data_IF_316655073286
#
_entry.id   IF_316655073286
#
_cell.length_a   1.000
_cell.length_b   1.000
_cell.length_c   1.000
_cell.angle_alpha   90.00
_cell.angle_beta   90.00
_cell.angle_gamma   90.00
#
_symmetry.space_group_name_H-M   'P 1'
#
loop_
_entity.id
_entity.type
_entity.pdbx_description
1 polymer ?
#
# COMPACT_ATOMS: atom_id res chain seq x y z
N UNK A 1 7.76 31.53 0.51
CA UNK A 1 8.70 30.35 0.97
C UNK A 1 7.87 29.12 0.72
N UNK A 2 9.03 28.57 -0.04
CA UNK A 2 8.86 26.93 -0.71
C UNK A 2 7.84 25.89 -0.12
N UNK A 3 8.04 26.06 1.13
CA UNK A 3 6.79 25.25 2.31
C UNK A 3 5.47 25.88 1.39
N UNK A 4 5.34 27.26 2.11
CA UNK A 4 4.04 27.61 1.97
C UNK A 4 3.40 28.09 0.63
N UNK A 5 4.05 27.79 -0.28
CA UNK A 5 3.64 27.30 -1.92
C UNK A 5 3.02 26.10 -1.89
N UNK A 6 4.20 25.16 -1.63
CA UNK A 6 3.56 23.91 -1.68
C UNK A 6 2.32 23.44 -0.90
N UNK A 7 2.23 24.09 0.49
CA UNK A 7 0.60 23.78 1.46
C UNK A 7 -0.33 24.58 0.78
N UNK A 8 -0.12 26.00 0.65
CA UNK A 8 -1.44 26.11 -0.29
C UNK A 8 -1.71 25.36 -1.64
N UNK A 9 -0.92 24.86 -2.30
CA UNK A 9 -0.99 24.53 -3.50
C UNK A 9 -2.04 22.82 -3.41
N UNK A 10 -1.58 22.44 -2.38
CA UNK A 10 -1.72 21.09 -1.89
C UNK A 10 -3.34 20.80 -1.08
N UNK A 11 -3.45 22.21 -0.12
CA UNK A 11 -4.98 22.53 0.29
C UNK A 11 -5.91 22.94 -1.02
N UNK A 12 -5.39 23.54 -1.89
CA UNK A 12 -6.13 23.45 -2.94
C UNK A 12 -6.62 22.49 -3.60
N UNK A 13 -5.79 21.00 -4.25
CA UNK A 13 -5.83 20.35 -4.68
C UNK A 13 -6.96 19.26 -4.04
N UNK A 14 -6.99 19.33 -2.80
CA UNK A 14 -7.20 18.24 -1.82
C UNK A 14 -8.95 19.14 -1.36
N UNK A 15 -9.08 20.11 -1.19
CA UNK A 15 -10.22 20.73 -0.80
C UNK A 15 -11.33 20.50 -2.52
N UNK A 16 -10.49 20.96 -4.14
CA UNK A 16 -11.17 20.56 -5.02
C UNK A 16 -11.71 19.57 -5.33
N UNK A 17 -11.07 18.55 -4.79
CA UNK A 17 -11.01 16.94 -4.85
C UNK A 17 -12.23 16.82 -3.83
N UNK A 18 -12.54 17.28 -3.11
CA UNK A 18 -13.81 16.89 -1.47
C UNK A 18 -14.86 17.51 -2.18
N UNK A 19 -14.71 19.09 -3.16
CA UNK A 19 -16.23 19.58 -3.36
C UNK A 19 -16.80 18.43 -4.79
N UNK A 20 -16.04 18.07 -5.75
CA UNK A 20 -16.22 17.14 -6.56
C UNK A 20 -16.26 16.20 -5.85
N UNK A 21 -16.22 15.31 -5.27
CA UNK A 21 -16.59 13.68 -4.50
C UNK A 21 -16.61 13.76 -3.14
N UNK A 22 -17.61 13.41 -2.57
CA UNK A 22 -18.22 13.35 -1.34
C UNK A 22 -17.74 12.00 -0.67
N UNK A 23 -17.58 10.99 -1.89
CA UNK A 23 -17.75 9.55 -1.66
C UNK A 23 -16.27 9.03 -0.75
N UNK A 24 -16.21 8.15 0.01
CA UNK A 24 -15.20 7.57 0.08
C UNK A 24 -14.17 7.27 -1.07
N UNK A 25 -12.81 7.99 -0.80
CA UNK A 25 -11.63 7.05 -1.87
C UNK A 25 -10.21 7.34 -1.15
N UNK A 26 -9.69 6.91 -1.71
CA UNK A 26 -7.49 7.43 -1.36
C UNK A 26 -7.72 8.09 -2.24
N UNK A 27 -6.47 8.75 -1.82
CA UNK A 27 -5.92 9.59 -3.12
C UNK A 27 -4.36 9.62 -2.49
N UNK A 28 -3.87 8.93 -4.17
CA UNK A 28 -1.69 8.89 -3.96
C UNK A 28 -1.17 9.85 -5.10
N UNK A 29 0.33 10.14 -4.72
CA UNK A 29 0.68 10.82 -5.26
C UNK A 29 2.09 10.26 -5.20
N UNK A 30 3.12 10.94 -6.62
CA UNK A 30 4.43 10.70 -6.21
C UNK A 30 5.22 12.11 -6.45
N UNK A 31 4.17 13.55 -6.05
CA UNK A 31 4.81 14.74 -5.81
C UNK A 31 4.83 14.76 -4.13
N UNK A 32 5.55 15.56 -3.38
CA UNK A 32 5.52 15.74 -2.14
C UNK A 32 6.67 17.13 -2.03
N UNK A 33 6.45 17.82 -1.00
CA UNK A 33 7.75 18.74 -1.00
C UNK A 33 8.98 18.45 -0.82
N UNK A 34 9.34 17.68 -0.60
CA UNK A 34 10.72 16.81 -0.43
C UNK A 34 11.15 16.42 -1.94
N UNK A 35 10.81 16.52 -2.71
CA UNK A 35 10.71 15.76 -4.12
C UNK A 35 11.28 16.80 -5.21
N UNK A 36 10.73 17.95 -4.61
CA UNK A 36 11.78 19.23 -4.83
C UNK A 36 13.57 19.49 -4.25
N UNK A 37 13.75 19.07 -3.42
CA UNK A 37 14.90 19.10 -1.92
C UNK A 37 15.34 18.04 -2.40
N UNK A 38 15.33 16.89 -3.23
CA UNK A 38 15.96 15.24 -2.99
C UNK A 38 16.13 14.77 -2.02
N UNK A 39 15.07 14.91 -0.98
CA UNK A 39 14.80 14.07 0.17
C UNK A 39 13.73 12.96 -0.46
N UNK A 40 13.87 12.11 -0.01
CA UNK A 40 13.12 10.84 -0.12
C UNK A 40 12.59 10.45 1.00
N UNK A 41 11.95 11.28 1.61
CA UNK A 41 11.11 10.77 3.15
C UNK A 41 9.49 11.13 3.06
N UNK A 42 9.14 10.11 3.61
CA UNK A 42 7.68 9.60 3.55
C UNK A 42 7.22 10.88 4.39
N UNK A 43 6.48 11.53 4.24
CA UNK A 43 5.65 12.22 5.27
C UNK A 43 4.36 12.24 5.69
N UNK A 44 4.01 12.93 6.79
CA UNK A 44 2.30 12.67 6.98
C UNK A 44 1.55 13.27 5.86
N UNK A 45 1.73 13.71 5.45
CA UNK A 45 0.59 14.26 4.19
C UNK A 45 -0.43 13.95 3.99
N UNK A 46 -1.35 12.77 4.20
CA UNK A 46 -2.63 12.46 4.48
C UNK A 46 -3.04 13.37 5.37
N UNK A 47 -2.42 12.96 6.53
CA UNK A 47 -2.72 13.39 8.03
C UNK A 47 -2.97 14.80 7.86
N UNK A 48 -1.51 15.44 7.21
CA UNK A 48 -1.83 17.30 7.57
C UNK A 48 -2.40 17.92 6.61
N UNK A 49 -3.24 17.05 5.09
CA UNK A 49 -4.29 17.76 4.34
C UNK A 49 -5.81 17.46 4.37
N UNK A 50 -5.68 16.35 5.17
CA UNK A 50 -6.85 15.68 5.75
C UNK A 50 -7.37 14.68 4.60
N UNK A 51 -6.98 13.88 3.34
CA UNK A 51 -7.12 12.80 2.53
C UNK A 51 -6.90 11.31 3.51
N UNK A 52 -7.51 10.06 2.65
CA UNK A 52 -7.11 9.19 2.77
C UNK A 52 -5.90 8.51 1.88
N UNK A 53 -5.66 7.77 2.35
CA UNK A 53 -3.61 6.98 1.50
C UNK A 53 -3.64 5.99 1.80
N UNK A 54 -2.95 5.16 1.11
CA UNK A 54 -2.15 3.85 1.84
C UNK A 54 -0.87 4.26 1.58
N UNK A 55 -0.49 5.20 1.75
CA UNK A 55 1.18 6.15 2.41
C UNK A 55 0.69 6.81 3.53
N UNK A 56 2.04 6.40 4.00
CA UNK A 56 2.11 7.03 5.42
C UNK A 56 3.00 6.48 6.29
N UNK A 57 3.60 8.05 6.89
CA UNK A 57 4.77 7.66 7.69
C UNK A 57 4.47 7.20 9.10
N UNK A 58 5.07 6.18 9.93
CA UNK A 58 5.15 6.33 11.45
C UNK A 58 5.91 5.32 11.98
N UNK A 59 6.84 5.68 13.38
CA UNK A 59 7.55 4.96 13.82
C UNK A 59 6.98 3.95 14.59
N UNK A 60 5.91 3.63 14.27
CA UNK A 60 5.03 2.45 14.92
C UNK A 60 4.16 1.90 14.04
N UNK A 61 4.07 1.27 13.39
CA UNK A 61 2.77 0.42 12.10
C UNK A 61 2.73 -0.84 12.28
N UNK A 62 1.25 -1.11 12.04
CA UNK A 62 0.64 -2.21 11.82
C UNK A 62 1.32 -3.33 10.64
N UNK A 63 2.03 -3.91 11.23
CA UNK A 63 3.05 -5.57 10.73
C UNK A 63 2.13 -5.84 9.35
N UNK A 64 0.55 -6.32 9.96
CA UNK A 64 0.28 -7.23 9.02
C UNK A 64 -0.10 -6.30 7.63
N UNK A 65 -0.48 -4.73 7.92
CA UNK A 65 -0.73 -4.15 6.79
C UNK A 65 0.87 -3.80 5.95
N UNK A 66 1.80 -3.35 6.35
CA UNK A 66 3.19 -3.41 5.90
C UNK A 66 3.62 -4.78 5.06
N UNK A 67 3.35 -5.97 5.64
CA UNK A 67 3.50 -6.77 4.84
C UNK A 67 2.80 -7.32 4.03
N UNK A 68 1.55 -7.09 3.61
CA UNK A 68 0.45 -7.13 3.18
C UNK A 68 0.73 -5.97 1.87
N UNK A 69 1.10 -4.99 2.18
CA UNK A 69 1.51 -4.19 1.07
C UNK A 69 2.86 -4.22 0.22
N UNK A 70 3.66 -5.21 1.24
CA UNK A 70 4.96 -5.52 0.37
C UNK A 70 4.66 -6.44 -0.43
N UNK A 71 3.60 -7.57 0.01
CA UNK A 71 2.94 -8.79 -0.83
C UNK A 71 2.42 -8.56 -1.87
N UNK A 72 1.95 -7.40 -1.96
CA UNK A 72 1.53 -6.50 -2.95
C UNK A 72 2.21 -5.38 -4.09
N UNK A 73 3.33 -5.54 -4.24
CA UNK A 73 5.00 -4.91 -4.71
C UNK A 73 4.79 -3.42 -4.64
N UNK A 74 4.14 -3.13 -3.28
CA UNK A 74 4.71 -1.31 -2.88
C UNK A 74 6.01 -1.69 -2.37
N UNK A 75 6.29 -0.60 -2.41
CA UNK A 75 8.10 -0.75 -1.37
C UNK A 75 7.86 -1.26 -0.34
N UNK A 76 9.00 -1.83 0.25
CA UNK A 76 9.06 -3.04 1.30
C UNK A 76 10.00 -2.15 2.54
N UNK A 77 9.41 -1.37 3.19
CA UNK A 77 10.23 -0.62 4.59
C UNK A 77 10.54 -1.84 5.66
N UNK A 78 9.68 -3.28 5.66
CA UNK A 78 10.34 -3.55 6.80
C UNK A 78 11.62 -4.76 6.49
N UNK A 79 12.78 -4.56 7.39
CA UNK A 79 13.27 -5.01 7.65
C UNK A 79 12.75 -6.10 8.66
N UNK A 80 13.08 -7.92 7.85
CA UNK A 80 12.53 -8.97 9.02
C UNK A 80 13.69 -9.23 9.60
N UNK A 81 14.29 -8.69 10.74
CA UNK A 81 15.36 -9.11 11.94
C UNK A 81 15.63 -10.64 11.42
N UNK A 82 17.06 -10.99 11.01
CA UNK A 82 17.66 -12.17 11.00
C UNK A 82 17.66 -12.59 12.74
N UNK A 83 16.58 -13.18 12.88
CA UNK A 83 16.82 -14.20 13.98
C UNK A 83 17.93 -14.08 15.18
N UNK A 84 19.19 -14.21 14.63
CA UNK A 84 20.38 -13.71 15.04
C UNK A 84 20.66 -12.34 15.58
N UNK A 85 20.01 -11.18 15.10
CA UNK A 85 20.81 -9.80 15.05
C UNK A 85 19.60 -9.23 16.10
N UNK A 86 20.40 -8.48 17.15
CA UNK A 86 19.82 -7.05 17.50
C UNK A 86 19.65 -6.29 17.23
N UNK A 87 19.87 -5.64 15.98
CA UNK A 87 19.50 -4.43 15.51
C UNK A 87 18.17 -4.17 14.77
N UNK A 88 17.73 -3.64 15.10
CA UNK A 88 16.34 -3.01 14.84
C UNK A 88 16.14 -1.83 13.88
N UNK A 89 15.37 -1.90 13.79
CA UNK A 89 14.45 -0.83 13.31
C UNK A 89 14.12 -0.41 11.82
N UNK A 90 13.69 -0.35 11.53
CA UNK A 90 13.24 0.28 10.46
C UNK A 90 11.94 1.20 10.06
N UNK A 91 12.48 2.06 9.20
CA UNK A 91 11.17 3.30 9.34
C UNK A 91 9.94 2.66 8.73
N UNK A 92 8.91 2.65 8.77
CA UNK A 92 8.06 2.35 7.17
C UNK A 92 8.10 3.87 6.05
N UNK A 93 8.80 3.48 5.14
CA UNK A 93 9.26 4.70 4.43
C UNK A 93 7.88 4.79 3.48
N UNK A 94 7.71 5.83 2.59
CA UNK A 94 6.67 6.12 1.74
C UNK A 94 6.48 5.11 1.16
N UNK A 95 5.33 4.24 1.14
CA UNK A 95 4.95 2.96 0.39
C UNK A 95 4.23 3.09 -1.01
N UNK A 96 4.03 3.81 -1.60
CA UNK A 96 3.80 4.84 -2.68
C UNK A 96 4.80 5.21 -3.76
N UNK A 97 5.56 4.50 -4.05
CA UNK A 97 6.79 5.08 -4.52
C UNK A 97 6.99 4.35 -6.26
N UNK A 98 6.65 5.34 -7.18
CA UNK A 98 6.39 5.05 -8.64
C UNK A 98 6.36 3.48 -9.09
N UNK A 99 4.93 3.24 -8.39
CA UNK A 99 4.74 1.49 -8.74
C UNK A 99 2.87 1.67 -8.66
N UNK A 100 2.45 2.30 -9.65
CA UNK A 100 1.06 2.56 -9.59
C UNK A 100 0.86 0.58 -9.82
N UNK A 101 0.74 -0.31 -8.87
CA UNK A 101 0.07 -1.87 -8.87
C UNK A 101 -1.66 -1.36 -9.06
N UNK A 102 -2.21 -1.15 -10.55
CA UNK A 102 -3.73 -1.06 -10.66
C UNK A 102 -4.43 -2.25 -10.01
N UNK A 103 -4.19 -3.22 -10.16
CA UNK A 103 -5.54 -4.74 -9.53
C UNK A 103 -5.03 -3.77 -7.77
N UNK A 104 -4.10 -3.70 -7.10
CA UNK A 104 -3.56 -3.54 -5.85
C UNK A 104 -4.68 -2.36 -5.38
N UNK A 105 -4.17 -1.08 -6.48
CA UNK A 105 -5.22 0.70 -6.32
C UNK A 105 -6.70 -0.12 -6.26
N UNK A 106 -7.15 -0.68 -7.52
CA UNK A 106 -8.48 -0.91 -7.61
C UNK A 106 -8.95 -1.23 -6.75
N UNK A 107 -8.31 -2.05 -6.07
CA UNK A 107 -8.65 -3.45 -4.32
C UNK A 107 -8.84 -2.32 -3.29
N UNK A 108 -8.07 -1.34 -2.96
CA UNK A 108 -8.01 -0.70 -2.03
C UNK A 108 -8.63 1.17 -2.10
N UNK A 109 -9.03 0.85 -3.06
CA UNK A 109 -9.92 2.12 -3.76
C UNK A 109 -9.05 3.48 -3.38
N UNK A 110 -7.99 3.24 -4.05
CA UNK A 110 -7.01 4.50 -4.87
C UNK A 110 -8.04 4.90 -6.12
N UNK A 111 -8.40 5.86 -5.68
CA UNK A 111 -9.42 6.47 -6.91
C UNK A 111 -8.59 7.97 -7.50
N UNK A 112 -7.77 8.56 -6.86
CA UNK A 112 -7.36 9.29 -7.36
C UNK A 112 -5.71 9.26 -7.51
N UNK A 113 -5.27 10.30 -8.55
CA UNK A 113 -3.48 10.18 -8.37
C UNK A 113 -3.15 11.15 -8.81
N UNK A 114 -2.40 11.66 -8.42
CA UNK A 114 -1.43 13.06 -8.66
C UNK A 114 -0.03 12.56 -9.03
N UNK A 115 0.22 12.51 -10.73
CA UNK A 115 1.31 12.03 -11.30
C UNK A 115 2.17 12.33 -12.58
N UNK A 116 3.29 12.52 -12.44
CA UNK A 116 3.87 13.08 -13.87
C UNK A 116 3.69 12.23 -15.17
N UNK A 117 3.00 10.87 -14.81
CA UNK A 117 2.44 10.08 -16.31
C UNK A 117 1.24 9.42 -15.82
N UNK A 118 0.62 8.89 -16.75
CA UNK A 118 -0.94 8.53 -16.88
C UNK A 118 -0.35 6.76 -16.81
N UNK A 119 -1.00 6.14 -16.06
CA UNK A 119 -0.31 4.62 -16.43
C UNK A 119 -1.96 3.66 -16.80
N UNK A 120 -1.59 2.58 -16.89
CA UNK A 120 -3.13 1.80 -17.32
C UNK A 120 -4.16 1.73 -16.49
N UNK A 121 -5.21 2.01 -16.64
CA UNK A 121 -6.46 2.00 -16.20
C UNK A 121 -6.87 3.28 -15.30
N UNK A 122 -5.88 4.07 -15.47
CA UNK A 122 -6.16 5.81 -15.12
C UNK A 122 -6.90 6.64 -16.54
N UNK A 123 -7.54 7.20 -16.63
CA UNK A 123 -8.17 8.36 -17.13
C UNK A 123 -7.62 9.97 -16.25
N UNK A 124 -7.99 11.11 -17.82
CA UNK A 124 -7.42 12.21 -17.10
C UNK A 124 -8.72 12.81 -15.91
N UNK A 125 -8.39 13.40 -15.19
CA UNK A 125 -9.28 13.85 -14.07
C UNK A 125 -9.08 15.28 -14.27
N UNK A 126 -9.84 16.29 -14.71
CA UNK A 126 -10.13 17.75 -14.83
C UNK A 126 -9.94 18.37 -13.40
N UNK A 127 -9.12 19.51 -13.17
CA UNK A 127 -8.99 19.91 -12.02
C UNK A 127 -8.82 21.67 -12.53
N UNK A 128 -9.44 22.09 -11.77
CA UNK A 128 -9.25 24.07 -11.54
C UNK A 128 -8.21 24.02 -10.44
N UNK A 129 -7.77 23.89 -10.26
CA UNK A 129 -6.51 24.11 -8.99
C UNK A 129 -5.12 24.03 -10.15
N UNK A 130 -4.52 24.90 -9.38
CA UNK A 130 -2.81 24.80 -9.88
C UNK A 130 -2.64 23.63 -9.33
N UNK A 131 -2.01 22.43 -10.82
CA UNK A 131 -1.37 21.36 -10.44
C UNK A 131 0.15 21.91 -10.83
N UNK A 132 0.76 20.98 -9.93
CA UNK A 132 2.55 20.93 -9.97
C UNK A 132 2.91 20.82 -11.12
N UNK A 133 3.96 21.71 -11.70
CA UNK A 133 4.68 21.55 -12.90
C UNK A 133 4.86 20.38 -13.55
N UNK A 134 4.33 19.65 -14.34
CA UNK A 134 4.88 18.85 -14.79
C UNK A 134 4.02 17.60 -14.90
N UNK A 135 3.05 17.75 -13.85
CA UNK A 135 2.34 16.75 -12.98
C UNK A 135 0.74 16.67 -13.12
N UNK A 136 -0.23 15.84 -13.74
CA UNK A 136 -1.65 15.86 -13.92
C UNK A 136 -2.25 15.37 -12.82
N UNK A 137 -3.49 15.23 -12.54
CA UNK A 137 -4.62 14.61 -11.61
C UNK A 137 -5.32 13.35 -12.75
N UNK A 138 -5.09 11.99 -12.27
CA UNK A 138 -6.07 10.72 -12.70
C UNK A 138 -6.44 10.53 -12.16
N UNK A 139 -7.59 9.59 -13.05
CA UNK A 139 -8.72 8.39 -11.92
C UNK A 139 -8.45 7.57 -11.90
N UNK A 140 -9.08 6.38 -11.29
CA UNK A 140 -9.26 5.02 -11.23
C UNK A 140 -10.84 4.92 -11.40
N UNK A 141 -11.01 4.69 -12.83
CA UNK A 141 -12.67 4.79 -12.27
C UNK A 141 -13.52 3.21 -12.33
N UNK A 142 -12.50 2.17 -12.03
CA UNK A 142 -12.76 0.89 -11.59
C UNK A 142 -12.87 1.03 -10.04
N UNK A 143 -12.23 2.08 -9.04
CA UNK A 143 -11.60 1.74 -7.67
C UNK A 143 -12.83 1.63 -7.27
N UNK A 144 -12.56 0.07 -6.30
CA UNK A 144 -13.66 -0.70 -5.63
C UNK A 144 -13.99 0.63 -4.15
N UNK A 145 -15.06 0.76 -3.77
CA UNK A 145 -15.66 0.95 -2.47
C UNK A 145 -14.69 0.82 -1.07
N UNK A 146 -15.15 1.41 0.11
CA UNK A 146 -14.34 0.95 1.24
C UNK A 146 -14.68 0.00 1.65
N UNK A 147 -16.03 -0.27 1.12
CA UNK A 147 -16.67 -2.19 1.41
C UNK A 147 -16.94 -2.96 0.48
N UNK A 148 -17.02 -4.11 0.14
CA UNK A 148 -17.42 -4.69 -1.17
C UNK A 148 -17.93 -6.38 -0.58
N UNK A 149 -18.48 -7.17 -1.36
CA UNK A 149 -18.75 -8.54 -1.04
C UNK A 149 -17.49 -9.46 -1.87
N UNK A 150 -17.16 -10.48 -1.41
CA UNK A 150 -16.21 -11.40 -1.16
C UNK A 150 -16.75 -12.89 -1.11
N UNK A 151 -15.46 -13.53 -1.47
CA UNK A 151 -16.28 -14.96 -1.61
C UNK A 151 -15.84 -14.87 0.08
N UNK A 152 -16.61 -16.40 0.46
CA UNK A 152 -16.87 -16.80 1.91
C UNK A 152 -15.49 -17.38 2.44
N UNK A 153 -14.60 -17.91 1.30
CA UNK A 153 -13.43 -18.01 1.33
C UNK A 153 -11.97 -17.59 1.35
N UNK A 154 -12.37 -15.98 1.33
CA UNK A 154 -11.77 -14.79 1.32
C UNK A 154 -10.41 -15.36 2.60
N UNK A 155 -10.06 -15.63 2.49
CA UNK A 155 -8.67 -15.96 3.71
C UNK A 155 -7.02 -15.71 3.41
N UNK A 156 -6.72 -15.56 2.25
CA UNK A 156 -5.54 -16.01 1.75
C UNK A 156 -4.35 -14.84 2.42
N UNK A 157 -3.78 -15.29 2.70
CA UNK A 157 -2.34 -14.46 3.57
C UNK A 157 -1.39 -14.48 2.92
N UNK A 158 -1.00 -13.67 2.64
CA UNK A 158 0.33 -12.80 2.27
C UNK A 158 1.94 -14.19 1.90
N UNK A 159 2.21 -14.57 1.45
CA UNK A 159 3.26 -15.41 1.37
C UNK A 159 4.30 -14.67 0.48
N UNK A 160 5.38 -14.28 1.85
CA UNK A 160 6.74 -13.90 1.36
C UNK A 160 7.74 -15.10 0.45
N UNK A 161 7.66 -16.61 0.56
CA UNK A 161 8.31 -16.76 -0.74
C UNK A 161 7.59 -16.97 -2.73
N UNK A 162 6.88 -15.86 -2.97
CA UNK A 162 6.55 -15.61 -3.88
C UNK A 162 6.66 -14.15 -4.56
N UNK A 163 6.54 -13.84 -5.89
CA UNK A 163 7.10 -12.84 -6.01
C UNK A 163 5.29 -12.01 -6.17
N UNK A 164 5.52 -10.33 -6.01
CA UNK A 164 3.83 -9.71 -5.76
C UNK A 164 2.92 -10.15 -6.66
N UNK A 165 3.43 -10.81 -8.27
CA UNK A 165 2.14 -10.45 -9.21
C UNK A 165 1.72 -12.60 -8.77
N UNK A 166 2.32 -13.03 -8.34
CA UNK A 166 1.81 -14.25 -7.69
C UNK A 166 1.18 -13.99 -6.35
N UNK A 167 1.42 -13.47 -5.54
CA UNK A 167 0.37 -12.61 -4.13
C UNK A 167 -1.09 -12.08 -4.72
N UNK A 168 -0.49 -10.96 -5.58
CA UNK A 168 -1.81 -10.60 -6.42
C UNK A 168 -2.88 -11.39 -7.02
N UNK A 169 -2.35 -12.19 -7.73
CA UNK A 169 -3.06 -13.05 -8.36
C UNK A 169 -4.06 -14.21 -7.09
N UNK A 170 -3.47 -14.50 -6.23
CA UNK A 170 -3.69 -15.70 -5.22
C UNK A 170 -4.95 -14.58 -4.27
N UNK A 171 -4.35 -13.70 -4.15
CA UNK A 171 -5.11 -12.88 -2.76
C UNK A 171 -6.87 -12.08 -4.24
N UNK A 172 -6.44 -12.24 -5.55
CA UNK A 172 -7.50 -11.78 -6.32
C UNK A 172 -8.47 -13.09 -6.16
N UNK A 173 -7.68 -14.32 -6.35
CA UNK A 173 -8.50 -15.29 -6.83
C UNK A 173 -9.63 -16.11 -5.51
N UNK A 174 -8.96 -15.42 -4.09
CA UNK A 174 -9.51 -15.24 -2.84
C UNK A 174 -10.42 -14.92 -2.39
N UNK A 175 -10.30 -13.69 -2.98
CA UNK A 175 -11.68 -12.64 -3.14
C UNK A 175 -12.87 -13.03 -3.81
N UNK A 176 -12.77 -13.30 -5.28
CA UNK A 176 -13.32 -13.97 -6.49
C UNK A 176 -14.27 -15.33 -5.91
N UNK A 177 -13.02 -16.06 -5.52
CA UNK A 177 -13.71 -17.50 -5.22
C UNK A 177 -13.68 -18.44 -6.18
N UNK A 178 -12.81 -17.83 -7.48
CA UNK A 178 -12.52 -18.68 -8.36
C UNK A 178 -11.12 -18.36 -8.90
N UNK A 179 -10.15 -19.36 -9.73
CA UNK A 179 -9.19 -19.30 -10.29
C UNK A 179 -8.97 -18.40 -11.40
N UNK A 180 -8.10 -17.38 -10.98
CA UNK A 180 -8.22 -15.92 -11.39
C UNK A 180 -6.27 -15.94 -12.34
N UNK A 181 -6.23 -15.74 -13.64
CA UNK A 181 -4.94 -15.94 -14.38
C UNK A 181 -4.99 -14.41 -14.74
N UNK A 182 -4.80 -13.55 -13.09
CA UNK A 182 -4.58 -12.30 -13.51
C UNK A 182 -3.40 -11.80 -14.29
N UNK A 183 -2.35 -12.10 -13.94
CA UNK A 183 -1.06 -12.24 -14.64
C UNK A 183 -0.36 -13.21 -15.42
N UNK A 184 0.00 -12.90 -16.82
CA UNK A 184 0.94 -14.17 -17.40
C UNK A 184 2.58 -14.01 -17.18
N UNK A 185 2.96 -14.66 -16.80
CA UNK A 185 4.64 -14.90 -16.44
C UNK A 185 5.55 -14.84 -17.96
N UNK A 186 5.96 -13.31 -17.79
CA UNK A 186 6.88 -13.34 -18.70
C UNK A 186 8.28 -13.96 -19.11
N UNK A 187 9.02 -14.74 -19.63
CA UNK A 187 10.28 -15.23 -19.39
C UNK A 187 11.33 -14.33 -19.93
N UNK A 188 12.13 -13.23 -19.51
CA UNK A 188 12.54 -12.66 -20.91
C UNK A 188 14.22 -13.23 -20.95
N UNK A 189 14.50 -13.46 -22.14
CA UNK A 189 15.65 -13.66 -22.90
C UNK A 189 17.06 -12.58 -22.16
N UNK A 190 17.77 -13.62 -21.70
CA UNK A 190 19.38 -12.67 -21.02
C UNK A 190 20.04 -13.05 -22.18
N UNK A 191 20.17 -11.68 -22.55
CA UNK A 191 21.41 -11.83 -23.45
C UNK A 191 22.82 -11.48 -23.26
N UNK A 192 22.82 -10.98 -22.04
CA UNK A 192 24.84 -10.00 -21.65
C UNK A 192 24.07 -9.91 -20.40
N UNK A 193 25.31 -10.65 -19.88
CA UNK A 193 25.90 -9.82 -18.20
C UNK A 193 27.07 -9.64 -18.99
N UNK A 194 27.97 -7.97 -18.74
CA UNK A 194 29.00 -7.67 -18.77
C UNK A 194 29.26 -5.92 -18.43
N UNK A 195 30.54 -5.46 -17.83
CA UNK A 195 30.80 -4.86 -17.00
C UNK A 195 29.74 -3.76 -16.61
N UNK A 196 29.23 -4.25 -15.44
CA UNK A 196 27.97 -4.26 -14.60
C UNK A 196 26.90 -4.22 -14.96
N UNK A 197 25.93 -4.56 -16.09
CA UNK A 197 24.96 -4.63 -16.96
C UNK A 197 24.82 -6.22 -16.93
N UNK A 198 23.36 -5.88 -16.48
CA UNK A 198 22.74 -7.58 -17.43
C UNK A 198 21.32 -6.60 -18.04
N UNK A 199 21.39 -7.56 -19.06
CA UNK A 199 20.40 -7.06 -20.50
C UNK A 199 19.60 -8.24 -20.97
N UNK A 200 18.27 -7.94 -21.00
CA UNK A 200 17.10 -8.89 -20.71
C UNK A 200 16.31 -8.25 -22.03
N UNK A 201 15.72 -9.24 -22.91
CA UNK A 201 14.85 -9.14 -24.04
C UNK A 201 13.36 -9.79 -23.57
N UNK A 202 12.23 -9.07 -23.68
CA UNK A 202 10.93 -9.47 -23.07
C UNK A 202 10.29 -9.58 -24.20
N UNK A 203 9.21 -10.43 -24.50
CA UNK A 203 8.02 -10.12 -25.23
C UNK A 203 6.73 -10.25 -25.24
N UNK A 204 6.32 -9.26 -25.19
CA UNK A 204 4.61 -9.06 -24.70
C UNK A 204 4.02 -10.37 -25.36
N UNK A 205 3.49 -11.27 -24.41
CA UNK A 205 2.22 -11.88 -25.02
C UNK A 205 0.74 -11.38 -25.40
N UNK A 206 0.55 -10.66 -24.89
CA UNK A 206 -0.64 -10.09 -25.11
C UNK A 206 -0.93 -8.48 -25.17
N UNK A 207 -2.17 -8.05 -24.96
CA UNK A 207 -2.04 -6.63 -25.16
C UNK A 207 -2.50 -6.45 -23.62
N UNK A 208 -1.51 -5.18 -23.28
CA UNK A 208 -1.65 -4.61 -21.45
C UNK A 208 -0.79 -4.33 -20.96
N UNK A 209 -0.42 -3.65 -19.21
CA UNK A 209 0.71 -3.33 -19.14
C UNK A 209 1.57 -4.32 -18.64
N UNK A 210 2.46 -4.27 -18.77
CA UNK A 210 4.21 -5.26 -18.03
C UNK A 210 4.92 -4.52 -16.75
N UNK A 211 4.80 -5.51 -16.02
CA UNK A 211 5.52 -5.28 -14.61
C UNK A 211 6.86 -5.98 -14.23
N UNK A 212 7.64 -5.48 -13.90
CA UNK A 212 8.99 -5.69 -13.51
C UNK A 212 9.52 -6.06 -11.81
N UNK A 213 10.25 -7.15 -11.14
CA UNK A 213 9.93 -7.07 -9.89
C UNK A 213 11.55 -7.73 -9.92
N UNK A 214 12.18 -7.32 -8.80
CA UNK A 214 13.79 -8.23 -8.87
C UNK A 214 13.46 -7.82 -6.88
N UNK A 215 13.91 -8.87 -5.95
CA UNK A 215 14.60 -8.36 -4.73
C UNK A 215 15.99 -8.48 -4.48
N UNK A 216 16.29 -8.02 -5.97
CA UNK A 216 18.41 -8.29 -5.91
C UNK A 216 18.75 -9.64 -5.35
N UNK A 217 17.95 -10.72 -5.02
CA UNK A 217 18.74 -12.45 -5.28
C UNK A 217 19.17 -12.84 -6.60
N UNK A 218 20.58 -13.25 -6.03
CA UNK A 218 21.29 -14.27 -7.06
C UNK A 218 20.58 -15.07 -7.72
N UNK A 219 20.19 -15.47 -8.82
CA UNK A 219 19.85 -16.20 -9.59
C UNK A 219 20.18 -17.63 -9.56
N UNK A 220 21.58 -18.05 -9.18
CA UNK A 220 22.26 -19.10 -8.86
C UNK A 220 21.89 -19.96 -7.52
N UNK A 221 21.81 -18.71 -6.68
CA UNK A 221 21.41 -19.25 -5.21
C UNK A 221 19.72 -18.99 -5.13
N UNK A 222 18.48 -18.91 -6.17
CA UNK A 222 17.20 -18.35 -6.03
C UNK A 222 16.13 -20.08 -5.67
N UNK A 223 16.69 -21.09 -5.70
CA UNK A 223 16.63 -22.26 -4.82
C UNK A 223 17.12 -22.68 -3.35
N UNK A 224 17.91 -22.04 -2.98
CA UNK A 224 18.59 -22.19 -1.91
C UNK A 224 17.59 -21.07 -1.08
N UNK A 225 16.67 -20.79 -1.12
CA UNK A 225 16.19 -19.43 -0.54
C UNK A 225 15.04 -20.22 -0.08
N UNK A 226 14.41 -19.60 1.42
CA UNK A 226 13.11 -20.19 2.07
C UNK A 226 12.63 -18.73 2.15
N UNK A 227 13.07 -17.55 1.82
CA UNK A 227 12.06 -16.77 1.92
C UNK A 227 13.37 -15.04 1.24
N UNK A 228 12.68 -14.44 0.32
CA UNK A 228 12.45 -13.71 -0.92
C UNK A 228 13.25 -12.34 -0.86
N UNK A 229 12.78 -12.09 0.89
CA UNK A 229 13.20 -10.50 1.52
C UNK A 229 14.14 -10.58 2.10
N UNK A 230 14.97 -11.92 2.68
CA UNK A 230 16.02 -11.79 3.49
C UNK A 230 17.37 -11.00 3.59
N UNK A 231 17.73 -11.31 2.10
CA UNK A 231 19.77 -11.72 2.30
C UNK A 231 20.38 -10.46 1.19
N UNK A 232 19.70 -9.36 0.35
CA UNK A 232 20.36 -9.22 -0.59
C UNK A 232 20.05 -7.64 -0.94
N UNK A 233 19.67 -7.30 0.68
CA UNK A 233 19.69 -5.51 0.42
C UNK A 233 21.12 -4.39 0.05
N UNK A 234 21.58 -5.17 -0.60
CA UNK A 234 22.99 -4.07 -0.48
C UNK A 234 23.16 -4.01 -2.00
N UNK A 235 22.70 -4.53 -3.04
CA UNK A 235 22.78 -4.42 -4.70
C UNK A 235 21.97 -3.25 -4.68
N UNK A 236 22.59 -2.15 -5.56
CA UNK A 236 22.24 -1.42 -6.34
C UNK A 236 21.99 -1.48 -7.24
N UNK A 237 21.22 -1.43 -8.42
CA UNK A 237 20.75 -1.13 -10.05
C UNK A 237 20.09 -0.14 -10.27
N UNK A 238 20.37 0.55 -11.36
CA UNK A 238 19.57 1.46 -11.94
C UNK A 238 18.71 0.35 -13.17
N UNK A 239 17.48 0.35 -13.31
CA UNK A 239 16.30 0.03 -13.84
C UNK A 239 16.87 0.80 -15.42
N UNK A 240 16.52 0.31 -16.81
CA UNK A 240 16.24 1.33 -17.64
C UNK A 240 15.35 0.22 -19.10
N UNK A 241 14.32 0.51 -19.53
CA UNK A 241 13.66 -0.11 -20.55
C UNK A 241 13.68 0.73 -21.53
N UNK A 242 13.71 0.13 -22.56
CA UNK A 242 14.22 0.45 -23.94
C UNK A 242 14.83 1.73 -24.55
N UNK A 243 16.56 1.87 -22.89
CA UNK A 243 17.18 2.34 -22.83
C UNK A 243 16.99 3.95 -22.15
N UNK A 244 15.77 3.93 -22.00
CA UNK A 244 15.45 5.16 -20.79
C UNK A 244 15.60 4.82 -19.10
N UNK A 245 15.71 5.51 -18.32
CA UNK A 245 16.30 5.16 -16.92
C UNK A 245 14.56 5.12 -16.12
N UNK A 246 14.26 4.19 -15.34
CA UNK A 246 13.32 3.93 -15.10
C UNK A 246 13.31 4.85 -13.64
N UNK A 247 13.74 3.64 -12.53
CA UNK A 247 14.51 4.50 -11.17
C UNK A 247 15.65 3.26 -10.80
N UNK A 248 15.78 3.42 -9.50
CA UNK A 248 16.54 2.76 -8.38
C UNK A 248 16.06 1.24 -8.37
N UNK A 249 16.70 0.02 -8.12
CA UNK A 249 16.59 -0.93 -7.60
C UNK A 249 16.76 -1.84 -7.21
N UNK A 250 16.74 -3.39 -6.58
CA UNK A 250 17.52 -3.99 -5.67
C UNK A 250 18.23 -3.22 -4.14
N UNK A 251 17.85 -2.01 -4.00
CA UNK A 251 17.89 -1.49 -2.68
C UNK A 251 17.11 -1.07 -1.84
N UNK A 252 17.60 -1.12 -0.65
CA UNK A 252 16.63 -1.33 0.40
C UNK A 252 15.55 0.36 0.32
N UNK A 253 14.67 0.07 0.68
CA UNK A 253 13.30 0.75 -0.02
C UNK A 253 12.94 1.38 -1.18
N UNK A 254 13.78 0.20 -2.09
CA UNK A 254 13.06 0.05 -3.84
C UNK A 254 13.41 -1.29 -4.19
N UNK A 255 12.01 -2.09 -2.90
CA UNK A 255 12.32 -3.37 -3.73
C UNK A 255 10.52 -3.64 -4.06
N UNK A 256 9.75 -2.60 -4.77
CA UNK A 256 8.56 -2.88 -5.59
C UNK A 256 8.70 -3.00 -6.53
N UNK A 257 7.69 -3.83 -6.95
CA UNK A 257 7.12 -3.96 -8.69
C UNK A 257 6.97 -2.61 -9.14
N UNK A 258 7.35 -2.58 -10.43
CA UNK A 258 7.45 -1.41 -11.69
C UNK A 258 6.89 -1.36 -12.71
N UNK A 259 6.16 -0.52 -13.19
CA UNK A 259 5.16 -0.23 -13.94
C UNK A 259 6.46 -0.35 -15.60
N UNK A 260 6.64 -0.93 -16.47
CA UNK A 260 7.67 -1.23 -17.53
C UNK A 260 6.55 0.07 -18.74
N UNK A 261 5.39 0.22 -18.74
CA UNK A 261 4.34 0.46 -20.20
C UNK A 261 3.56 -0.57 -20.20
N UNK A 262 2.32 -0.12 -21.34
CA UNK A 262 1.36 -0.28 -21.97
C UNK A 262 2.09 -1.18 -23.17
N UNK A 263 1.70 -2.85 -23.74
CA UNK A 263 2.39 -3.15 -24.69
C UNK A 263 1.91 -3.74 -25.74
N UNK A 264 2.04 -4.57 -26.56
CA UNK A 264 1.07 -4.70 -27.77
C UNK A 264 1.35 -6.40 -27.56
N UNK A 265 0.64 -7.24 -28.16
CA UNK A 265 1.01 -8.40 -28.37
C UNK A 265 2.38 -8.59 -29.55
N UNK A 266 3.45 -9.27 -29.19
CA UNK A 266 4.32 -9.30 -29.96
C UNK A 266 5.41 -8.08 -30.00
N UNK A 267 5.02 -6.97 -28.90
CA UNK A 267 6.26 -5.99 -28.83
C UNK A 267 7.74 -6.65 -27.87
N UNK A 268 8.70 -5.84 -28.27
CA UNK A 268 9.55 -6.52 -28.07
C UNK A 268 10.50 -5.40 -26.87
N UNK A 269 10.55 -5.52 -25.73
CA UNK A 269 10.90 -4.94 -24.36
C UNK A 269 12.25 -5.19 -24.34
N UNK A 270 13.21 -4.31 -24.38
CA UNK A 270 14.79 -3.82 -23.58
C UNK A 270 14.64 -3.81 -22.61
N UNK A 271 14.88 -4.54 -21.19
CA UNK A 271 15.23 -4.56 -19.90
C UNK A 271 16.42 -4.66 -19.20
N UNK A 272 17.26 -3.18 -18.85
CA UNK A 272 18.47 -3.72 -18.74
C UNK A 272 18.34 -3.28 -16.96
N UNK A 273 19.45 -3.94 -16.37
CA UNK A 273 19.88 -3.72 -14.67
C UNK A 273 21.24 -3.34 -14.80
N UNK A 274 21.55 -1.80 -14.32
CA UNK A 274 22.79 -1.20 -14.37
C UNK A 274 23.50 -1.57 -12.84
N UNK A 275 24.10 -2.43 -12.40
CA UNK A 275 24.71 -2.31 -10.64
C UNK A 275 25.93 -1.18 -10.69
N UNK A 276 25.72 -0.18 -9.49
CA UNK A 276 26.06 0.76 -9.12
C UNK A 276 26.76 0.36 -8.08
N UNK A 277 26.77 -1.10 -7.33
CA UNK A 277 27.50 -1.37 -6.02
C UNK A 277 29.32 -0.51 -6.34
N UNK A 278 29.71 -0.50 -5.50
CA UNK A 278 31.22 0.04 -5.30
C UNK A 278 31.56 -1.51 -5.44
N UNK A 279 31.37 -2.87 -4.75
CA UNK A 279 31.71 -4.11 -5.42
C UNK A 279 31.49 -4.40 -6.51
N UNK A 280 32.87 -4.52 -6.69
CA UNK A 280 33.21 -5.22 -8.71
C UNK A 280 32.85 -6.60 -8.76
N UNK A 281 33.02 -7.25 -7.48
CA UNK A 281 32.60 -8.29 -7.83
C UNK A 281 31.05 -9.20 -7.96
N UNK A 282 30.59 -8.02 -7.34
CA UNK A 282 29.08 -8.49 -8.24
C UNK A 282 28.89 -7.80 -9.07
N UNK A 283 29.25 -7.46 -9.81
CA UNK A 283 28.96 -6.98 -11.42
C UNK A 283 28.66 -8.06 -12.46
N UNK A 284 28.63 -9.11 -12.33
CA UNK A 284 29.08 -10.42 -12.53
C UNK A 284 28.38 -11.37 -12.45
N UNK A 285 27.49 -11.01 -11.25
CA UNK A 285 26.38 -12.11 -10.65
C UNK A 285 24.96 -11.28 -11.64
N UNK A 286 23.94 -12.50 -11.77
CA UNK A 286 22.80 -12.06 -12.40
C UNK A 286 21.65 -12.66 -11.66
N UNK A 287 21.06 -11.27 -11.34
CA UNK A 287 19.53 -11.55 -10.44
C UNK A 287 18.39 -12.20 -11.20
N UNK A 288 17.49 -12.93 -10.02
CA UNK A 288 16.46 -13.13 -10.04
C UNK A 288 15.50 -12.44 -10.53
N UNK A 289 15.11 -12.14 -11.79
CA UNK A 289 13.87 -11.16 -12.12
C UNK A 289 12.61 -11.15 -12.59
N UNK A 290 11.53 -11.25 -12.11
CA UNK A 290 10.45 -11.31 -12.41
C UNK A 290 9.82 -10.40 -13.21
N UNK A 291 9.38 -11.01 -14.44
CA UNK A 291 8.42 -9.69 -15.42
C UNK A 291 7.33 -10.86 -16.10
N UNK A 292 6.12 -9.57 -15.63
CA UNK A 292 4.48 -9.99 -15.58
C UNK A 292 3.70 -9.07 -16.40
N UNK A 293 2.99 -9.69 -17.04
CA UNK A 293 2.01 -8.67 -17.86
C UNK A 293 0.32 -9.29 -17.48
N UNK A 294 -0.21 -7.78 -17.13
CA UNK A 294 -1.71 -7.94 -16.63
C UNK A 294 -2.36 -8.51 -17.67
N UNK A 295 -3.44 -8.89 -17.66
CA UNK A 295 -4.24 -9.50 -18.16
C UNK A 295 -5.92 -8.59 -18.48
N UNK A 296 -5.71 -7.90 -18.86
CA UNK A 296 -6.99 -6.38 -18.78
C UNK A 296 -8.01 -6.79 -19.24
N UNK A 297 -8.70 -8.17 -19.78
CA UNK A 297 -9.84 -8.96 -19.96
C UNK A 297 -10.15 -9.23 -18.29
N UNK A 298 -9.28 -10.01 -17.51
CA UNK A 298 -9.36 -10.53 -16.42
C UNK A 298 -9.30 -9.62 -15.31
N UNK A 299 -8.46 -8.63 -15.96
CA UNK A 299 -8.42 -7.35 -14.74
C UNK A 299 -10.28 -6.96 -14.51
N UNK A 300 -10.45 -6.66 -15.62
CA UNK A 300 -11.84 -5.95 -16.09
C UNK A 300 -13.08 -7.10 -15.46
N UNK A 301 -13.04 -8.28 -15.59
CA UNK A 301 -13.97 -9.16 -15.17
C UNK A 301 -13.63 -8.90 -13.47
N UNK A 302 -12.98 -8.98 -12.86
CA UNK A 302 -12.37 -9.06 -11.30
C UNK A 302 -13.26 -7.46 -10.91
N UNK A 303 -12.79 -6.67 -11.82
CA UNK A 303 -13.52 -5.58 -11.00
C UNK A 303 -15.07 -5.11 -11.15
N UNK A 304 -15.82 -5.94 -12.24
CA UNK A 304 -16.83 -5.86 -12.44
C UNK A 304 -17.78 -7.33 -11.37
N UNK A 305 -17.05 -7.83 -11.14
CA UNK A 305 -17.43 -9.06 -10.47
C UNK A 305 -17.15 -8.64 -8.32
N UNK A 306 -16.51 -7.66 -8.51
CA UNK A 306 -16.33 -7.56 -6.86
C UNK A 306 -17.15 -5.92 -6.82
N UNK A 307 -17.39 -5.10 -7.64
CA UNK A 307 -18.71 -4.09 -7.71
C UNK A 307 -19.77 -4.61 -7.63
N UNK A 308 -20.39 -5.94 -8.27
CA UNK A 308 -21.23 -6.46 -8.11
C UNK A 308 -22.04 -6.71 -7.15
N UNK A 309 -23.72 -6.53 -6.80
CA UNK A 309 -24.52 -6.82 -5.77
C UNK A 309 -24.07 -6.16 -4.47
N UNK A 310 -23.86 -5.75 -4.64
CA UNK A 310 -23.41 -4.49 -3.17
C UNK A 310 -23.46 -2.74 -3.41
N UNK A 311 -23.61 -2.49 -2.79
CA UNK A 311 -23.77 -0.76 -2.48
C UNK A 311 -23.01 -0.28 -1.12
N UNK A 312 -22.12 0.69 -1.67
CA UNK A 312 -21.86 1.02 0.12
C UNK A 312 -22.20 2.73 -0.13
N UNK A 313 -22.58 3.41 1.13
CA UNK A 313 -22.07 4.77 1.69
C UNK A 313 -21.70 5.07 3.25
N UNK A 314 -20.66 4.60 2.97
CA UNK A 314 -19.65 4.51 4.62
C UNK A 314 -18.79 5.83 4.30
N UNK A 315 -18.70 6.29 5.42
CA UNK A 315 -17.91 7.74 5.61
C UNK A 315 -16.93 7.56 6.67
N UNK A 316 -15.40 8.04 6.95
CA UNK A 316 -14.85 7.84 7.88
C UNK A 316 -14.61 9.94 8.67
N UNK A 317 -14.60 9.36 10.00
CA UNK A 317 -14.99 10.77 11.02
C UNK A 317 -14.32 10.64 11.98
N UNK A 318 -12.85 10.76 11.65
CA UNK A 318 -11.44 10.55 12.95
C UNK A 318 -11.63 8.84 13.18
N UNK A 319 -12.16 8.25 13.91
CA UNK A 319 -11.62 7.00 14.94
C UNK A 319 -13.16 5.94 14.49
N UNK A 320 -14.15 7.16 13.78
CA UNK A 320 -15.68 6.12 13.68
C UNK A 320 -15.62 6.04 11.69
N UNK A 321 -16.59 4.87 11.95
CA UNK A 321 -17.27 4.60 10.41
C UNK A 321 -18.49 4.43 10.30
N UNK A 322 -19.25 5.18 9.39
CA UNK A 322 -20.80 4.89 9.82
C UNK A 322 -21.30 4.87 8.29
N UNK A 323 -22.11 4.79 8.25
CA UNK A 323 -23.03 4.94 6.67
C UNK A 323 -23.98 3.65 6.66
N UNK A 324 -24.65 3.59 5.05
CA UNK A 324 -24.97 2.42 4.77
C UNK A 324 -24.34 1.08 3.83
N UNK A 325 -24.54 0.20 3.67
CA UNK A 325 -24.24 -1.00 3.18
C UNK A 325 -25.61 -1.91 3.06
N UNK A 326 -25.86 -2.06 1.10
CA UNK A 326 -26.83 -2.85 1.01
C UNK A 326 -25.91 -4.33 0.17
N UNK A 327 -26.55 -5.33 0.42
CA UNK A 327 -26.09 -6.83 -0.15
C UNK A 327 -27.03 -7.20 -1.30
N UNK A 328 -27.19 -7.85 -1.85
CA UNK A 328 -28.39 -8.62 -2.70
C UNK A 328 -28.71 -9.72 -2.38
N UNK A 329 -27.53 -10.57 -1.26
CA UNK A 329 -27.78 -11.67 -0.97
C UNK A 329 -26.75 -11.73 0.58
N UNK A 330 -26.58 -13.04 1.01
CA UNK A 330 -26.31 -13.14 2.50
C UNK A 330 -24.64 -13.15 2.12
N UNK A 331 -23.84 -12.64 2.54
CA UNK A 331 -22.78 -12.28 1.89
C UNK A 331 -21.61 -11.85 3.10
N UNK A 332 -20.38 -12.66 3.16
CA UNK A 332 -18.94 -11.76 3.32
C UNK A 332 -18.58 -10.39 2.97
N UNK A 333 -18.60 -9.37 3.64
CA UNK A 333 -17.94 -8.37 3.15
C UNK A 333 -16.68 -7.87 3.78
N UNK A 334 -16.01 -7.20 3.05
CA UNK A 334 -14.62 -6.83 2.99
C UNK A 334 -14.59 -5.78 3.51
N UNK A 335 -13.94 -4.85 4.61
CA UNK A 335 -14.05 -3.40 3.99
C UNK A 335 -12.15 -3.68 4.26
N UNK A 336 -11.68 -2.47 3.52
CA UNK A 336 -10.52 -2.42 3.20
C UNK A 336 -10.12 -0.96 4.03
N UNK A 337 -10.61 -2.09 5.49
CA UNK A 337 -9.66 -1.16 6.79
C UNK A 337 -8.85 -2.28 7.46
N UNK A 338 -7.76 -1.86 8.08
CA UNK A 338 -6.86 -2.68 9.13
C UNK A 338 -7.54 -3.18 10.33
N UNK A 339 -7.63 -4.53 10.10
CA UNK A 339 -8.27 -5.22 11.74
C UNK A 339 -7.54 -4.74 12.73
N UNK A 340 -8.24 -4.68 13.70
CA UNK A 340 -7.27 -4.61 14.83
C UNK A 340 -8.47 -4.69 15.90
N UNK A 341 -8.11 -5.07 17.60
CA UNK A 341 -9.03 -5.65 18.62
C UNK A 341 -9.81 -4.52 18.93
N UNK A 342 -9.43 -3.44 19.03
CA UNK A 342 -10.09 -1.98 19.24
C UNK A 342 -11.33 -1.74 18.44
N UNK A 343 -11.49 -1.82 17.64
CA UNK A 343 -12.80 -1.70 17.24
C UNK A 343 -14.07 -2.28 17.78
N UNK A 344 -15.37 -1.28 17.29
CA UNK A 344 -16.60 -1.60 18.11
C UNK A 344 -17.26 -1.33 17.04
N UNK A 345 -18.09 -2.85 16.67
CA UNK A 345 -18.63 -3.09 15.28
C UNK A 345 -20.34 -3.09 15.85
N UNK A 346 -21.02 -2.22 15.06
CA UNK A 346 -22.50 -2.21 15.33
C UNK A 346 -23.39 -2.68 14.24
N UNK A 347 -24.07 -3.46 13.52
CA UNK A 347 -25.14 -3.62 12.06
C UNK A 347 -26.77 -3.09 12.40
N UNK A 348 -27.20 -2.22 12.27
CA UNK A 348 -28.63 -2.27 12.85
C UNK A 348 -28.84 -1.57 14.43
N UNK A 349 -27.71 -1.03 14.58
CA UNK A 349 -27.72 -1.08 15.71
C UNK A 349 -27.08 -1.88 16.88
N UNK A 350 -26.93 -3.25 16.69
CA UNK A 350 -27.06 -4.47 17.26
C UNK A 350 -25.64 -4.46 17.29
N UNK A 351 -24.96 -4.97 18.48
CA UNK A 351 -23.41 -5.24 18.05
C UNK A 351 -22.79 -6.56 17.75
N UNK A 352 -22.09 -6.32 17.06
CA UNK A 352 -21.73 -7.57 15.56
C UNK A 352 -20.50 -7.84 15.74
N UNK A 353 -20.06 -9.31 15.70
CA UNK A 353 -18.64 -10.19 15.55
C UNK A 353 -18.18 -9.37 14.16
N UNK A 354 -16.78 -8.95 14.32
CA UNK A 354 -15.70 -8.72 12.95
C UNK A 354 -14.80 -9.77 12.98
N UNK A 355 -14.68 -10.42 11.24
CA UNK A 355 -13.36 -11.23 11.44
C UNK A 355 -12.10 -11.04 10.71
N UNK A 356 -11.46 -11.09 10.96
CA UNK A 356 -10.17 -10.66 10.25
C UNK A 356 -10.01 -11.29 8.86
N UNK A 357 -9.95 -11.20 8.01
CA UNK A 357 -9.65 -11.08 6.24
C UNK A 357 -8.33 -10.93 5.89
N UNK A 358 -7.36 -12.22 5.54
CA UNK A 358 -5.95 -12.35 4.87
C UNK A 358 -5.22 -11.44 5.95
N UNK A 359 -5.02 -11.43 7.08
CA UNK A 359 -4.61 -10.97 8.52
C UNK A 359 -4.45 -9.44 7.95
N UNK A 360 -5.09 -8.94 8.05
CA UNK A 360 -4.74 -7.62 7.24
C UNK A 360 -6.67 -6.98 7.65
N UNK A 361 -7.33 -6.90 6.82
CA UNK A 361 -8.64 -6.48 6.79
C UNK A 361 -9.76 -7.03 7.76
N UNK A 362 -10.75 -6.15 7.68
CA UNK A 362 -12.06 -6.73 8.19
C UNK A 362 -12.81 -7.07 7.34
N UNK A 363 -13.64 -8.02 8.03
CA UNK A 363 -14.60 -9.02 7.92
C UNK A 363 -15.85 -8.90 8.63
N UNK A 364 -17.09 -8.45 7.50
CA UNK A 364 -18.24 -8.82 8.13
C UNK A 364 -19.14 -9.50 7.10
N UNK A 365 -20.61 -10.27 7.88
CA UNK A 365 -21.24 -11.66 7.57
C UNK A 365 -22.35 -10.83 7.74
N UNK A 366 -23.05 -10.74 6.72
CA UNK A 366 -24.24 -9.70 6.59
C UNK A 366 -25.41 -10.39 5.17
N UNK A 367 -26.14 -10.32 6.13
CA UNK A 367 -27.58 -11.06 5.60
C UNK A 367 -27.74 -10.26 4.07
N UNK A 368 -29.39 -10.42 3.37
CA UNK A 368 -29.55 -9.74 2.06
C UNK A 368 -30.40 -8.75 2.42
N UNK A 369 -29.86 -7.54 2.43
CA UNK A 369 -30.34 -6.42 2.60
C UNK A 369 -30.14 -5.05 2.67
N UNK A 370 -30.22 -3.55 3.35
CA UNK A 370 -29.82 -2.80 3.70
C UNK A 370 -29.29 -2.46 5.29
N UNK A 371 -28.10 -2.42 5.46
CA UNK A 371 -27.67 -2.61 6.88
C UNK A 371 -27.30 -0.87 7.00
N UNK A 372 -27.18 -0.85 8.60
CA UNK A 372 -26.76 0.53 9.27
C UNK A 372 -25.43 -0.08 9.91
N UNK A 373 -24.26 0.11 9.30
CA UNK A 373 -22.94 -0.16 9.72
C UNK A 373 -22.61 1.36 10.66
N UNK A 374 -21.84 0.64 12.15
CA UNK A 374 -21.16 1.79 13.03
C UNK A 374 -20.23 0.98 13.67
N UNK A 375 -18.63 1.81 13.18
CA UNK A 375 -17.63 1.35 13.49
C UNK A 375 -17.29 2.56 14.64
N UNK A 376 -16.43 2.37 15.63
CA UNK A 376 -15.86 3.22 16.62
C UNK A 376 -14.71 2.48 17.16
N UNK A 377 -13.55 3.37 16.93
CA UNK A 377 -11.92 2.27 17.14
C UNK A 377 -11.44 3.03 18.40
N UNK A 378 -11.08 2.54 19.15
CA UNK A 378 -10.41 2.60 21.05
C UNK A 378 -9.38 1.92 21.04
N UNK A 379 -8.02 2.33 21.37
CA UNK A 379 -6.85 1.82 21.28
C UNK A 379 -7.20 0.78 22.77
N UNK A 380 -6.96 -0.85 22.56
CA UNK A 380 -7.67 -1.13 23.52
C UNK A 380 -6.71 -1.21 25.24
N UNK A 381 -5.63 -0.53 25.43
CA UNK A 381 -5.05 -0.39 26.33
C UNK A 381 -5.63 0.95 26.82
N UNK A 382 -6.50 2.36 25.96
CA UNK A 382 -6.42 3.30 26.64
C UNK A 382 -7.63 3.84 27.97
N UNK A 383 -8.63 2.71 28.07
CA UNK A 383 -9.37 2.81 29.27
C UNK A 383 -8.53 2.81 30.71
N UNK A 384 -7.83 1.37 30.62
CA UNK A 384 -6.65 1.49 31.98
C UNK A 384 -5.66 2.69 32.05
N UNK A 385 -4.94 2.55 30.78
CA UNK A 385 -4.36 3.65 30.76
C UNK A 385 -4.51 5.20 31.44
N UNK A 386 -5.90 5.36 30.87
CA UNK A 386 -6.21 6.56 31.62
C UNK A 386 -6.47 6.61 33.10
N UNK A 387 -7.51 5.39 33.56
CA UNK A 387 -7.65 5.00 35.34
C UNK A 387 -6.52 5.11 35.65
N UNK A 388 -4.94 4.47 35.04
CA UNK A 388 -3.65 4.42 35.60
C UNK A 388 -3.41 6.42 36.30
N UNK A 389 -3.49 6.83 34.67
CA UNK A 389 -3.10 7.81 34.67
C UNK A 389 -3.83 9.37 35.68
N UNK A 390 -5.11 9.18 35.79
CA UNK A 390 -5.81 9.86 36.82
C UNK A 390 -5.11 9.84 38.06
N UNK A 391 -4.88 7.75 38.54
CA UNK A 391 -4.80 7.31 40.09
C UNK A 391 -3.23 8.24 40.61
N UNK A 392 -2.39 8.03 39.32
CA UNK A 392 -1.08 8.71 39.32
C UNK A 392 -1.13 9.79 39.66
N UNK A 393 -1.81 11.45 39.07
CA UNK A 393 -2.12 12.39 39.25
C UNK A 393 -2.60 12.98 40.46
N UNK A 394 -3.51 11.88 41.10
CA UNK A 394 -4.44 12.00 42.45
C UNK A 394 -3.31 11.54 43.00
N UNK A 395 -2.63 10.63 43.47
CA UNK A 395 -1.41 9.94 44.27
C UNK A 395 -0.10 11.07 44.18
N UNK A 396 0.01 11.66 43.42
CA UNK A 396 1.36 13.06 43.02
C UNK A 396 0.53 14.22 43.53
N UNK A 397 -0.62 14.69 43.56
CA UNK A 397 -1.14 15.56 44.46
C UNK A 397 -1.08 15.83 45.54
N UNK A 398 -1.91 14.51 46.51
CA UNK A 398 -1.60 13.96 47.93
C UNK A 398 -0.54 14.11 48.25
N UNK A 399 0.65 13.36 47.36
CA UNK A 399 2.13 13.68 48.26
C UNK A 399 2.85 15.27 48.47
N UNK A 400 2.38 15.65 46.98
CA UNK A 400 2.90 17.36 47.39
C UNK A 400 1.77 18.13 48.39
N UNK A 401 0.69 18.11 48.69
CA UNK A 401 -0.07 18.44 49.77
C UNK A 401 0.45 17.81 50.71
N UNK A 402 0.84 16.43 51.19
CA UNK A 402 1.31 16.01 52.61
C UNK A 402 2.84 17.06 52.56
N UNK A 403 3.73 17.13 51.59
CA UNK A 403 5.07 17.39 51.90
C UNK A 403 4.81 19.13 51.98
N UNK A 404 3.73 19.57 51.44
CA UNK A 404 3.70 20.78 51.99
C UNK A 404 3.26 21.28 53.52
N UNK A 405 2.45 20.50 53.78
CA UNK A 405 2.05 20.55 55.25
C UNK A 405 2.79 20.21 56.11
N UNK A 406 3.79 18.96 55.86
CA UNK A 406 5.17 18.64 56.89
C UNK A 406 6.43 19.88 56.83
N UNK A 407 6.44 20.61 55.75
CA UNK A 407 7.05 21.63 55.17
C UNK A 407 6.64 22.93 56.45
N UNK A 408 5.36 23.13 56.21
CA UNK A 408 4.69 24.43 57.28
C UNK A 408 4.72 23.72 59.00
N UNK A 409 5.01 22.53 59.16
CA UNK A 409 5.08 22.17 60.75
C UNK A 409 6.51 22.68 61.04
N UNK A 410 7.58 22.45 59.63
CA UNK A 410 8.70 22.47 60.45
C UNK A 410 9.40 24.29 60.16
N UNK A 411 8.50 25.25 59.70
CA UNK A 411 8.56 26.30 59.57
C UNK A 411 7.67 27.34 60.62
N UNK A 412 7.00 26.51 61.76
CA UNK A 412 6.86 26.97 63.31
C UNK A 412 7.82 26.33 64.38
#
# INVERSE_FOLDING_TARGET
>A
NLYTSYTEQMKGIVGEMKEKDNSFYRFEKNYSYLTETGSECATCEPLLFGYNSIEHYSSTYDRNVDEFIAAMGYADSTYIPDENSKDEVIFPTDTYWNSPMIMTETLLGVKYELAQKKTFGMSDFDMESEMPSGYSMYVNEKALPMAYNVSADAQTKPDYTLNPFDNQQKFVSSLTGEDTALYENINPELKEIKNGWEKYIAVAETDGPMYFYTDGTDAEKAEEKKNIHKDNRHDNCELYVNGEYVQNTCQRFMLNAVYLGDFKAGDTVDIQLKHVSKNKNEHDKQHLIYVSQLNESVYNDVCDKLSAGSKTDLNINGNKISGSYTTDSDSLVMLTIPYAEGWTVKVDGEKTEYKELSETFIGLELSAGEHQIEMEYHTPSQKMSNVISVFGAFAFAVWCGAEYIIKKKKSK
#
